data_IF_511209127512
#
_entry.id   IF_511209127512
#
_cell.length_a   1.000
_cell.length_b   1.000
_cell.length_c   1.000
_cell.angle_alpha   90.00
_cell.angle_beta   90.00
_cell.angle_gamma   90.00
#
_symmetry.space_group_name_H-M   'P 1'
#
loop_
_entity.id
_entity.type
_entity.pdbx_description
1 polymer ?
#
# COMPACT_ATOMS: atom_id res chain seq x y z
N UNK A 1 1.86 34.37 11.00
CA UNK A 1 2.07 34.18 9.89
C UNK A 1 3.28 33.21 9.77
N UNK A 2 2.70 31.87 9.70
CA UNK A 2 3.45 30.68 9.85
C UNK A 2 4.05 30.83 7.80
N UNK A 3 5.35 30.68 7.86
CA UNK A 3 5.84 30.67 6.55
C UNK A 3 5.51 29.43 5.93
N UNK A 4 5.08 29.42 5.17
CA UNK A 4 4.51 28.52 3.64
C UNK A 4 6.04 27.92 3.17
N UNK A 5 6.48 26.86 3.93
CA UNK A 5 7.75 26.62 3.40
C UNK A 5 7.46 26.39 1.66
N UNK A 6 8.38 26.18 1.31
CA UNK A 6 9.00 26.67 -0.70
C UNK A 6 8.75 25.39 -0.70
N UNK A 7 7.36 24.77 -0.90
CA UNK A 7 7.30 22.99 -1.24
C UNK A 7 7.73 22.94 -2.38
N UNK A 8 7.46 23.23 -3.35
CA UNK A 8 8.06 23.10 -4.72
C UNK A 8 9.41 22.78 -4.60
N UNK A 9 10.49 23.14 -3.40
CA UNK A 9 11.84 23.13 -3.75
C UNK A 9 12.32 21.68 -3.39
N UNK A 10 11.32 20.37 -2.90
CA UNK A 10 11.93 19.71 -2.33
C UNK A 10 11.06 18.30 -2.48
N UNK A 11 10.54 18.22 -4.14
CA UNK A 11 10.07 17.26 -4.14
C UNK A 11 10.95 16.27 -4.31
N UNK A 12 11.76 15.23 -3.55
CA UNK A 12 13.03 14.49 -3.65
C UNK A 12 12.45 13.16 -3.71
N UNK A 13 11.34 12.41 -3.40
CA UNK A 13 10.83 10.88 -4.06
C UNK A 13 9.97 11.27 -5.21
N UNK A 14 9.71 10.57 -6.10
CA UNK A 14 8.78 10.00 -6.72
C UNK A 14 7.65 8.68 -5.83
N UNK A 15 6.28 9.35 -6.02
CA UNK A 15 5.31 8.37 -5.24
C UNK A 15 4.98 7.11 -6.40
N UNK A 16 4.66 6.18 -6.69
CA UNK A 16 4.60 5.00 -6.84
C UNK A 16 3.00 4.41 -6.66
N UNK A 17 2.14 4.60 -6.77
CA UNK A 17 0.68 4.98 -6.02
C UNK A 17 0.00 3.38 -7.45
N UNK A 18 0.24 2.70 -6.24
CA UNK A 18 -0.94 0.95 -6.81
C UNK A 18 -1.63 0.87 -6.61
N UNK A 19 -3.15 0.86 -7.55
CA UNK A 19 -4.29 1.05 -7.05
C UNK A 19 -4.87 -0.28 -8.10
N UNK A 20 -5.25 -1.70 -7.24
CA UNK A 20 -6.06 -2.99 -7.96
C UNK A 20 -7.55 -2.53 -7.06
N UNK A 21 -7.94 -2.84 -8.57
CA UNK A 21 -9.58 -2.73 -8.59
C UNK A 21 -10.49 -3.83 -9.24
N UNK A 22 -11.49 -4.33 -8.57
CA UNK A 22 -12.56 -5.43 -8.93
C UNK A 22 -13.47 -4.95 -8.24
N UNK A 23 -14.83 -4.69 -9.12
CA UNK A 23 -16.05 -4.57 -9.06
C UNK A 23 -15.89 -3.09 -7.83
N UNK A 24 -15.55 -2.20 -7.85
CA UNK A 24 -15.38 -1.23 -7.58
C UNK A 24 -15.76 0.21 -8.29
N UNK A 25 -16.35 -0.15 -9.00
CA UNK A 25 -17.24 1.15 -9.96
C UNK A 25 -17.90 2.48 -8.92
N UNK A 26 -19.00 1.59 -7.84
CA UNK A 26 -19.33 3.14 -6.95
C UNK A 26 -18.09 3.65 -5.89
N UNK A 27 -16.98 3.42 -6.11
CA UNK A 27 -15.93 3.82 -5.17
C UNK A 27 -14.99 4.54 -5.80
N UNK A 28 -14.58 4.00 -7.10
CA UNK A 28 -13.25 4.52 -7.94
C UNK A 28 -13.44 5.57 -7.88
N UNK A 29 -14.87 6.28 -8.32
CA UNK A 29 -14.10 7.63 -8.74
C UNK A 29 -13.84 8.81 -7.58
N UNK A 30 -14.08 8.64 -6.45
CA UNK A 30 -13.91 9.05 -5.15
C UNK A 30 -11.86 8.36 -4.70
N UNK A 31 -11.45 7.03 -5.05
CA UNK A 31 -10.23 6.64 -5.01
C UNK A 31 -9.08 7.50 -5.92
N UNK A 32 -10.12 7.76 -7.34
CA UNK A 32 -8.91 8.44 -8.01
C UNK A 32 -8.94 9.95 -8.43
N UNK A 33 -10.35 10.52 -7.66
CA UNK A 33 -10.26 11.81 -7.37
C UNK A 33 -9.44 12.45 -5.73
N UNK A 34 -9.45 11.12 -5.24
CA UNK A 34 -8.17 11.57 -3.53
C UNK A 34 -6.92 11.63 -4.12
N UNK A 35 -6.32 11.03 -5.36
CA UNK A 35 -5.01 10.80 -5.92
C UNK A 35 -5.11 12.61 -6.67
N UNK A 36 -6.05 12.85 -7.26
CA UNK A 36 -5.38 13.69 -8.49
C UNK A 36 -5.68 15.59 -7.77
N UNK A 37 -5.72 15.48 -6.66
CA UNK A 37 -6.32 16.33 -5.94
C UNK A 37 -4.97 16.55 -4.75
N UNK A 38 -3.96 15.61 -4.69
CA UNK A 38 -2.75 15.85 -3.57
C UNK A 38 -2.16 16.97 -4.34
N UNK A 39 -1.66 17.66 -3.45
CA UNK A 39 -0.80 19.09 -3.56
C UNK A 39 0.55 18.72 -3.99
N UNK A 40 1.13 17.75 -3.50
CA UNK A 40 2.49 16.93 -3.73
C UNK A 40 2.30 16.68 -5.77
N UNK A 41 3.20 16.61 -6.86
CA UNK A 41 3.14 16.34 -7.86
C UNK A 41 4.04 15.65 -8.73
N UNK A 42 4.99 15.32 -7.79
CA UNK A 42 6.08 14.22 -8.59
C UNK A 42 5.19 12.60 -7.98
N UNK A 43 4.71 12.38 -8.87
CA UNK A 43 3.76 10.85 -8.38
C UNK A 43 3.36 10.28 -9.58
N UNK A 44 3.61 8.94 -10.01
CA UNK A 44 2.87 8.25 -10.98
C UNK A 44 1.76 7.18 -10.16
N UNK A 45 0.54 6.82 -11.62
CA UNK A 45 -0.79 5.91 -10.51
C UNK A 45 -0.87 4.52 -11.68
N UNK A 46 -0.48 3.47 -10.94
CA UNK A 46 -0.77 2.31 -12.20
C UNK A 46 -1.94 1.81 -11.85
N UNK A 47 -3.26 1.62 -12.29
CA UNK A 47 -4.72 1.50 -11.98
C UNK A 47 -4.44 0.03 -12.30
N UNK A 48 -4.61 -1.13 -12.14
CA UNK A 48 -5.50 -2.51 -12.47
C UNK A 48 -6.75 -2.82 -11.84
N UNK A 49 -7.56 -3.03 -13.42
CA UNK A 49 -8.24 -3.91 -13.53
C UNK A 49 -8.33 -5.31 -13.35
N UNK A 50 -8.53 -5.95 -12.06
CA UNK A 50 -8.84 -7.25 -12.38
C UNK A 50 -9.90 -8.08 -12.71
N UNK A 51 -9.98 -7.95 -13.99
CA UNK A 51 -11.37 -8.88 -14.78
C UNK A 51 -12.86 -7.86 -13.89
N UNK A 52 -13.07 -7.19 -13.85
CA UNK A 52 -14.20 -6.29 -12.91
C UNK A 52 -15.33 -6.99 -13.81
N UNK A 53 -16.58 -7.22 -13.26
CA UNK A 53 -17.99 -7.27 -14.32
C UNK A 53 -18.47 -6.14 -14.81
N UNK A 54 -18.67 -5.05 -13.67
CA UNK A 54 -19.42 -3.78 -13.55
C UNK A 54 -18.19 -2.90 -14.32
N UNK A 55 -18.90 -1.57 -13.99
CA UNK A 55 -18.15 -0.67 -14.96
C UNK A 55 -16.81 0.30 -14.31
N UNK A 56 -16.03 -0.84 -13.36
CA UNK A 56 -14.96 -0.05 -13.12
C UNK A 56 -13.98 0.01 -14.19
N UNK A 57 -13.54 -0.77 -14.81
CA UNK A 57 -12.48 -0.24 -15.70
C UNK A 57 -13.07 0.96 -17.16
N UNK A 58 -14.93 1.44 -17.56
CA UNK A 58 -14.76 2.28 -18.00
C UNK A 58 -14.74 3.93 -16.75
N UNK A 59 -15.31 3.34 -15.71
CA UNK A 59 -14.84 4.75 -14.89
C UNK A 59 -13.38 5.23 -14.88
N UNK A 60 -12.51 3.81 -13.90
CA UNK A 60 -10.81 4.57 -13.90
C UNK A 60 -10.57 5.12 -15.59
N UNK A 61 -10.63 4.72 -16.75
CA UNK A 61 -10.09 5.08 -18.01
C UNK A 61 -10.81 6.88 -18.29
N UNK A 62 -12.22 6.55 -17.80
CA UNK A 62 -12.69 8.19 -18.03
C UNK A 62 -11.91 9.19 -17.22
N UNK A 63 -11.88 8.65 -16.36
CA UNK A 63 -11.24 9.94 -14.92
C UNK A 63 -9.20 10.63 -15.37
N UNK A 64 -9.05 8.79 -15.76
CA UNK A 64 -7.70 9.00 -15.81
C UNK A 64 -7.66 9.52 -17.23
N UNK A 65 -7.86 9.83 -18.44
CA UNK A 65 -7.69 9.89 -20.00
C UNK A 65 -6.85 11.12 -19.84
N UNK A 66 -7.22 12.09 -19.38
CA UNK A 66 -6.10 13.66 -18.86
C UNK A 66 -5.08 13.81 -18.29
N UNK A 67 -4.40 12.80 -17.72
CA UNK A 67 -3.53 12.63 -16.78
C UNK A 67 -2.20 11.48 -17.30
N UNK A 68 -1.64 12.40 -17.81
CA UNK A 68 -0.31 11.62 -18.33
C UNK A 68 0.65 10.66 -17.19
N UNK A 69 0.08 11.04 -16.33
CA UNK A 69 1.04 9.95 -14.90
C UNK A 69 0.02 8.87 -14.43
N UNK A 70 -0.69 8.71 -15.15
CA UNK A 70 -1.88 7.13 -14.85
C UNK A 70 -1.56 6.41 -15.86
N UNK A 71 -1.44 5.47 -15.46
CA UNK A 71 -1.64 3.90 -16.61
C UNK A 71 -2.57 3.02 -15.85
N UNK A 72 -3.21 2.80 -17.01
CA UNK A 72 -4.54 2.06 -16.62
C UNK A 72 -3.95 0.62 -17.35
N UNK A 73 -4.32 -0.61 -16.44
CA UNK A 73 -3.97 -1.99 -16.88
C UNK A 73 -5.92 -2.89 -16.57
N UNK A 74 -5.69 -3.79 -17.55
CA UNK A 74 -6.96 -4.46 -17.30
C UNK A 74 -6.49 -6.01 -17.53
N UNK A 75 -7.02 -6.65 -16.65
CA UNK A 75 -6.75 -8.43 -16.97
C UNK A 75 -7.74 -8.88 -17.14
N UNK A 76 -7.46 -10.00 -18.85
CA UNK A 76 -8.07 -10.69 -18.98
C UNK A 76 -9.37 -11.83 -18.43
N UNK A 77 -8.40 -12.03 -17.14
CA UNK A 77 -9.24 -13.00 -16.15
C UNK A 77 -8.59 -12.78 -14.69
N UNK A 78 -8.98 -12.98 -13.73
CA UNK A 78 -9.31 -12.66 -12.02
C UNK A 78 -7.88 -12.92 -11.78
N UNK A 79 -7.08 -12.85 -11.32
CA UNK A 79 -5.76 -12.75 -10.59
C UNK A 79 -5.52 -12.31 -9.16
N UNK A 80 -5.99 -11.31 -8.84
CA UNK A 80 -6.02 -11.43 -7.44
C UNK A 80 -5.02 -10.33 -6.94
N UNK A 81 -5.70 -9.26 -6.23
CA UNK A 81 -4.50 -8.02 -5.39
C UNK A 81 -2.97 -8.25 -5.44
N UNK A 82 -2.71 -9.55 -4.73
CA UNK A 82 -1.34 -9.58 -4.46
C UNK A 82 -0.84 -9.76 -6.04
N UNK A 83 -1.30 -10.58 -6.81
CA UNK A 83 -0.77 -10.52 -8.09
C UNK A 83 -0.31 -9.57 -8.97
N UNK A 84 -1.84 -8.58 -8.65
CA UNK A 84 -1.28 -7.11 -9.54
C UNK A 84 -0.46 -6.23 -8.99
N UNK A 85 -0.75 -6.14 -7.96
CA UNK A 85 0.19 -5.28 -7.05
C UNK A 85 1.94 -5.65 -7.02
N UNK A 86 2.23 -7.35 -7.30
CA UNK A 86 3.83 -7.47 -7.40
C UNK A 86 4.23 -7.35 -8.86
N UNK A 87 2.88 -7.68 -10.06
CA UNK A 87 3.58 -7.17 -10.92
C UNK A 87 3.64 -5.88 -11.25
N UNK A 88 2.80 -4.96 -10.73
CA UNK A 88 3.07 -3.65 -10.79
C UNK A 88 4.57 -3.22 -10.54
N UNK A 89 4.53 -3.24 -9.38
CA UNK A 89 5.61 -3.27 -8.23
C UNK A 89 7.20 -3.79 -9.54
N UNK A 90 6.79 -5.18 -10.34
CA UNK A 90 8.05 -5.30 -10.70
C UNK A 90 8.29 -4.56 -11.65
N UNK A 91 7.29 -4.00 -12.42
CA UNK A 91 8.22 -2.49 -13.38
C UNK A 91 8.85 -1.65 -12.77
N UNK A 92 9.91 -1.57 -13.94
CA UNK A 92 10.94 -0.69 -13.40
C UNK A 92 10.88 0.25 -13.27
N UNK A 93 11.35 1.17 -12.25
CA UNK A 93 11.57 3.19 -11.94
C UNK A 93 12.90 3.26 -12.01
N UNK A 94 12.78 4.69 -12.48
CA UNK A 94 14.03 5.12 -12.75
C UNK A 94 15.07 5.19 -11.41
N UNK A 95 14.51 5.10 -9.98
CA UNK A 95 15.72 5.19 -8.53
C UNK A 95 14.64 4.98 -7.86
N UNK A 96 15.00 3.52 -7.40
CA UNK A 96 14.49 2.50 -6.66
C UNK A 96 14.78 3.32 -5.24
N UNK A 97 15.61 3.34 -5.03
CA UNK A 97 16.42 4.24 -3.65
C UNK A 97 15.49 6.01 -3.45
N UNK A 98 14.75 6.57 -4.28
CA UNK A 98 13.55 7.61 -4.35
C UNK A 98 12.57 7.49 -4.69
N UNK A 99 11.80 6.21 -4.86
CA UNK A 99 10.80 6.10 -4.73
C UNK A 99 10.13 5.65 -3.99
N UNK A 100 9.19 5.78 -3.71
CA UNK A 100 8.10 5.56 -2.45
C UNK A 100 7.59 5.00 -3.03
N UNK A 101 6.80 3.54 -2.71
CA UNK A 101 5.40 2.93 -3.17
C UNK A 101 4.43 3.11 -2.43
N UNK A 102 3.23 3.25 -3.02
CA UNK A 102 2.00 2.96 -2.05
C UNK A 102 0.65 2.20 -2.43
N UNK A 103 0.17 1.51 -1.42
CA UNK A 103 -0.51 0.66 -2.14
C UNK A 103 -2.08 1.25 -1.26
N UNK A 104 -3.20 1.48 -2.46
CA UNK A 104 -4.63 2.11 -2.28
C UNK A 104 -5.57 1.38 -2.79
N UNK A 105 -6.05 0.95 -2.16
CA UNK A 105 -7.39 -0.23 -2.71
C UNK A 105 -7.85 0.63 -3.27
N UNK A 106 -8.40 0.04 -4.38
CA UNK A 106 -10.24 0.85 -5.29
C UNK A 106 -10.88 1.19 -4.97
N UNK A 107 -11.36 0.92 -3.49
CA UNK A 107 -12.89 0.72 -2.86
C UNK A 107 -12.37 1.71 -1.83
N UNK A 108 -11.14 2.17 -1.36
CA UNK A 108 -10.40 3.22 -0.07
C UNK A 108 -9.99 4.41 -1.10
N UNK A 109 -9.91 5.46 -0.09
CA UNK A 109 -9.15 6.67 -0.46
C UNK A 109 -8.36 7.52 0.14
N UNK A 110 -7.49 8.33 0.00
CA UNK A 110 -6.57 9.16 0.64
C UNK A 110 -7.52 10.30 1.30
N UNK A 111 -7.44 10.79 2.35
CA UNK A 111 -8.12 11.69 3.37
C UNK A 111 -8.42 12.77 2.94
N UNK A 112 -7.31 13.36 2.84
CA UNK A 112 -6.67 15.00 2.58
C UNK A 112 -5.92 14.99 1.17
N UNK A 113 -5.39 16.17 1.05
CA UNK A 113 -5.01 16.65 -0.52
C UNK A 113 -3.43 16.62 -0.04
N UNK A 114 -2.79 16.53 1.32
CA UNK A 114 -1.45 17.12 1.46
C UNK A 114 -1.28 15.52 2.25
N UNK A 115 -1.84 14.64 1.93
CA UNK A 115 -1.29 13.22 2.43
C UNK A 115 0.25 13.44 1.61
N UNK A 116 0.45 12.89 0.77
CA UNK A 116 1.73 12.72 0.17
C UNK A 116 2.91 13.69 0.72
N UNK A 117 2.41 15.02 0.92
CA UNK A 117 3.11 16.04 1.38
C UNK A 117 3.55 15.25 2.69
N UNK A 118 2.78 15.10 3.86
CA UNK A 118 3.07 14.45 4.92
C UNK A 118 4.01 13.12 4.65
N UNK A 119 4.05 12.29 4.12
CA UNK A 119 4.74 10.96 3.74
C UNK A 119 5.90 11.42 3.37
N UNK A 120 5.96 12.66 2.65
CA UNK A 120 6.97 13.04 1.94
C UNK A 120 7.88 13.62 2.76
N UNK A 121 7.71 14.73 4.07
CA UNK A 121 8.75 15.02 5.06
C UNK A 121 8.69 13.62 6.13
N UNK A 122 7.84 12.80 6.06
CA UNK A 122 8.27 11.49 7.51
C UNK A 122 9.47 10.77 6.75
N UNK A 123 9.42 10.62 5.36
CA UNK A 123 10.83 9.41 4.83
C UNK A 123 11.73 10.70 5.02
N UNK A 124 11.46 12.05 4.59
CA UNK A 124 12.95 13.27 4.97
C UNK A 124 13.40 13.14 6.23
N UNK A 125 12.69 13.57 7.23
CA UNK A 125 12.82 13.51 8.69
C UNK A 125 13.67 12.98 9.52
N UNK A 126 13.08 11.19 8.84
CA UNK A 126 13.35 9.90 9.71
C UNK A 126 14.11 9.04 8.86
N UNK A 127 14.03 8.87 7.61
CA UNK A 127 15.31 8.22 6.85
C UNK A 127 14.32 6.94 6.83
N UNK A 128 13.09 6.70 7.03
CA UNK A 128 12.53 5.71 7.57
C UNK A 128 12.50 4.29 5.73
N UNK A 129 12.70 2.95 6.22
CA UNK A 129 12.18 2.75 4.63
C UNK A 129 11.11 2.34 4.29
N UNK A 130 10.09 2.12 5.33
CA UNK A 130 8.38 1.86 5.30
C UNK A 130 7.88 2.61 6.32
N UNK A 131 6.79 2.89 6.20
CA UNK A 131 5.31 3.35 7.32
C UNK A 131 4.08 2.52 7.09
N UNK A 132 3.62 2.71 7.96
CA UNK A 132 1.97 2.36 8.50
C UNK A 132 1.11 3.37 9.28
N UNK A 133 0.46 3.02 9.29
CA UNK A 133 -0.28 4.41 9.37
C UNK A 133 -1.97 4.31 10.25
N UNK A 134 -2.64 5.48 10.90
CA UNK A 134 -4.24 5.19 11.10
C UNK A 134 -5.08 5.05 9.74
N UNK A 135 -5.80 4.83 10.25
CA UNK A 135 -7.21 4.75 9.10
C UNK A 135 -8.25 5.59 9.80
N UNK A 136 -9.10 6.35 9.27
CA UNK A 136 -10.88 5.96 9.23
C UNK A 136 -11.69 4.95 8.68
N UNK A 137 -12.22 4.03 9.57
CA UNK A 137 -13.43 3.46 9.31
C UNK A 137 -14.78 3.38 9.63
N UNK A 138 -16.02 2.66 9.50
CA UNK A 138 -17.23 3.44 9.92
C UNK A 138 -17.06 2.89 11.92
N UNK A 139 -15.88 2.34 11.89
CA UNK A 139 -15.28 2.48 13.68
C UNK A 139 -15.06 3.42 14.29
N UNK A 140 -14.87 4.31 13.77
CA UNK A 140 -13.89 5.48 14.05
C UNK A 140 -12.40 5.66 13.69
N UNK A 141 -11.97 6.45 13.84
CA UNK A 141 -10.06 6.34 13.50
C UNK A 141 -9.83 4.82 14.35
N UNK A 142 -8.71 4.23 13.66
CA UNK A 142 -8.23 3.20 14.14
C UNK A 142 -7.03 3.09 13.39
N UNK A 143 -5.71 2.25 14.35
CA UNK A 143 -4.40 2.10 14.46
C UNK A 143 -3.46 2.00 14.98
N UNK A 144 -2.74 1.32 15.54
CA UNK A 144 -1.58 1.12 16.39
C UNK A 144 -0.31 1.09 16.04
N UNK A 145 0.88 1.70 16.75
CA UNK A 145 1.94 1.54 16.50
C UNK A 145 2.58 -0.18 17.29
N UNK A 146 3.68 -0.62 16.75
CA UNK A 146 4.05 -1.71 17.41
C UNK A 146 4.93 -1.57 18.27
N UNK A 147 4.84 -1.94 19.70
CA UNK A 147 6.03 -2.08 20.60
C UNK A 147 6.89 -2.17 20.32
N UNK A 148 7.66 -1.29 21.06
CA UNK A 148 9.32 -1.43 20.96
C UNK A 148 9.80 -2.56 21.52
N UNK A 149 9.45 -3.94 21.79
CA UNK A 149 9.99 -5.21 22.60
C UNK A 149 9.94 -5.61 20.77
N UNK A 150 8.35 -5.61 20.18
CA UNK A 150 8.33 -6.37 18.82
C UNK A 150 9.21 -6.15 17.81
N UNK A 151 9.62 -4.36 17.34
CA UNK A 151 10.46 -4.00 16.73
C UNK A 151 11.31 -4.20 16.69
N UNK A 152 12.06 -4.19 18.01
CA UNK A 152 13.71 -4.65 18.65
C UNK A 152 14.27 -5.90 18.25
N UNK A 153 12.90 -7.17 18.60
CA UNK A 153 13.48 -8.30 18.55
C UNK A 153 12.86 -9.02 17.44
N UNK A 154 12.49 -8.22 16.47
CA UNK A 154 11.78 -9.00 15.04
C UNK A 154 10.75 -9.75 15.25
N UNK A 155 9.80 -9.69 16.29
CA UNK A 155 8.79 -10.38 16.47
C UNK A 155 7.34 -10.05 15.51
N UNK A 156 7.32 -9.37 14.50
CA UNK A 156 6.18 -8.69 13.83
C UNK A 156 5.25 -10.58 13.69
N UNK A 157 5.53 -11.71 13.46
CA UNK A 157 4.56 -12.72 12.66
C UNK A 157 4.72 -13.45 14.09
N UNK A 158 4.68 -13.23 15.39
CA UNK A 158 4.39 -13.71 16.43
C UNK A 158 3.65 -12.83 17.37
N UNK A 159 3.11 -11.73 16.63
CA UNK A 159 2.05 -10.59 17.48
C UNK A 159 0.98 -10.32 16.21
N UNK A 160 0.24 -8.99 17.10
CA UNK A 160 -0.75 -8.76 16.80
C UNK A 160 -0.64 -8.26 15.29
N UNK A 161 -1.60 -8.03 14.24
CA UNK A 161 -1.52 -6.84 13.18
C UNK A 161 -1.28 -5.60 13.39
N UNK A 162 -0.25 -4.80 13.25
CA UNK A 162 -0.69 -3.87 13.17
C UNK A 162 -0.05 -2.78 12.39
N UNK A 163 0.72 -3.58 11.09
CA UNK A 163 0.61 -2.58 9.83
C UNK A 163 -0.34 -1.80 8.68
N UNK A 164 -1.12 -1.65 9.65
CA UNK A 164 -2.33 -0.92 8.91
C UNK A 164 -2.41 0.43 7.73
N UNK A 165 -3.89 0.40 7.00
CA UNK A 165 -3.44 2.28 6.04
C UNK A 165 -2.81 3.28 7.05
N UNK A 166 -2.12 3.73 5.99
CA UNK A 166 -1.65 3.86 4.34
C UNK A 166 -0.03 3.06 4.76
N UNK A 167 -0.19 1.89 3.95
CA UNK A 167 0.86 1.58 3.99
C UNK A 167 1.93 2.04 2.65
N UNK A 168 3.06 2.16 3.28
CA UNK A 168 3.94 2.93 1.87
C UNK A 168 5.41 2.57 2.44
N UNK A 169 6.18 2.38 1.13
CA UNK A 169 7.88 1.97 1.58
C UNK A 169 7.95 2.14 0.51
N UNK A 170 10.09 2.07 0.58
CA UNK A 170 11.00 2.65 -0.48
C UNK A 170 10.67 1.18 -1.27
N UNK A 171 11.20 1.47 -3.11
CA UNK A 171 11.09 0.58 -3.95
C UNK A 171 12.10 -0.73 -3.51
N UNK A 172 13.34 0.09 -3.17
CA UNK A 172 14.24 -0.68 -3.27
C UNK A 172 14.06 -1.69 -1.90
N UNK A 173 13.54 -1.58 -0.96
CA UNK A 173 12.83 -2.55 -0.25
C UNK A 173 12.22 -3.37 -0.45
N UNK A 174 11.10 -3.21 -1.44
CA UNK A 174 10.36 -4.21 -2.08
C UNK A 174 11.01 -4.84 -2.91
N UNK A 175 12.17 -4.80 -3.79
CA UNK A 175 12.78 -5.34 -4.54
C UNK A 175 14.00 -6.74 -3.47
N UNK A 176 14.11 -6.35 -2.49
CA UNK A 176 14.81 -7.13 -1.86
C UNK A 176 13.55 -8.30 -1.29
N UNK A 177 12.09 -8.20 -1.33
CA UNK A 177 11.28 -9.60 -1.29
C UNK A 177 11.93 -10.45 -1.83
N UNK A 178 11.78 -11.55 -1.57
CA UNK A 178 11.60 -13.20 -2.23
C UNK A 178 10.31 -13.05 -2.41
N UNK A 179 10.05 -13.40 -3.90
CA UNK A 179 8.70 -13.27 -4.73
C UNK A 179 7.88 -14.61 -3.88
N UNK A 180 8.67 -15.44 -3.79
CA UNK A 180 8.04 -17.17 -3.54
C UNK A 180 7.33 -16.80 -1.72
N UNK A 181 7.84 -16.38 -1.41
CA UNK A 181 6.67 -15.73 0.37
C UNK A 181 6.25 -14.99 0.05
N UNK A 182 5.50 -14.76 -1.20
CA UNK A 182 3.90 -14.19 -1.61
C UNK A 182 3.44 -15.22 -2.12
N UNK A 183 3.37 -16.37 -2.30
CA UNK A 183 2.53 -17.79 -2.77
C UNK A 183 2.57 -18.38 -1.35
N UNK A 184 1.20 -18.96 -1.47
CA UNK A 184 1.04 -20.19 -0.69
C UNK A 184 1.77 -21.67 -0.80
N UNK A 185 1.23 -22.38 -0.87
CA UNK A 185 2.40 -24.16 -0.56
C UNK A 185 1.74 -24.17 -1.57
N UNK A 186 1.18 -23.87 -2.42
CA UNK A 186 0.25 -24.56 -3.84
C UNK A 186 0.93 -23.82 -5.11
N UNK A 187 1.84 -23.12 -4.65
CA UNK A 187 2.45 -21.64 -5.81
C UNK A 187 1.26 -20.98 -6.02
N UNK A 188 0.26 -20.39 -5.49
CA UNK A 188 -0.17 -19.45 -6.06
C UNK A 188 -0.08 -18.13 -4.79
N UNK A 189 -0.07 -17.40 -5.29
CA UNK A 189 -0.16 -15.88 -4.88
C UNK A 189 -1.51 -15.88 -3.61
N UNK A 190 -0.73 -15.60 -2.55
CA UNK A 190 -2.12 -15.29 -1.39
C UNK A 190 -3.34 -14.61 -1.68
N UNK A 191 -4.43 -15.09 -1.93
CA UNK A 191 -5.87 -14.33 -2.43
C UNK A 191 -6.17 -13.29 -1.25
N UNK A 192 -5.77 -13.88 -0.16
CA UNK A 192 -6.61 -12.69 0.85
C UNK A 192 -5.27 -12.85 1.90
N UNK A 193 -5.47 -11.77 3.18
CA UNK A 193 -4.03 -11.79 3.73
C UNK A 193 -2.91 -11.04 3.50
N UNK A 194 -3.15 -10.65 1.95
CA UNK A 194 -2.00 -10.32 1.29
C UNK A 194 -1.33 -9.25 2.01
N UNK A 195 -2.09 -8.37 2.20
CA UNK A 195 -0.79 -7.17 3.29
C UNK A 195 -0.33 -7.82 4.49
N UNK A 196 -0.59 -8.98 5.15
CA UNK A 196 0.77 -9.79 5.74
C UNK A 196 2.05 -9.97 5.08
N UNK A 197 1.46 -11.00 3.68
CA UNK A 197 2.69 -11.23 2.54
C UNK A 197 3.57 -10.69 2.00
N UNK A 198 3.30 -9.45 2.43
CA UNK A 198 4.30 -7.84 1.25
C UNK A 198 4.45 -7.35 2.50
N UNK A 199 4.25 -6.99 3.63
CA UNK A 199 4.45 -6.39 4.89
C UNK A 199 5.33 -6.50 6.19
N UNK A 200 5.30 -8.37 6.18
CA UNK A 200 6.40 -8.67 7.35
C UNK A 200 7.73 -9.12 6.82
N UNK A 201 7.76 -9.28 5.14
CA UNK A 201 9.33 -9.26 4.88
C UNK A 201 9.78 -8.29 4.91
N UNK A 202 9.40 -6.94 4.64
CA UNK A 202 9.63 -5.31 4.71
C UNK A 202 10.03 -4.86 5.67
N UNK A 203 8.72 -5.30 6.98
CA UNK A 203 9.18 -4.60 8.42
C UNK A 203 10.63 -5.48 9.01
N UNK A 204 10.84 -6.97 8.39
CA UNK A 204 11.52 -7.35 9.09
C UNK A 204 12.76 -6.92 8.74
N UNK A 205 13.07 -6.79 7.85
CA UNK A 205 14.35 -5.93 6.76
C UNK A 205 14.73 -4.40 7.06
N UNK A 206 13.34 -3.83 7.01
CA UNK A 206 13.61 -2.47 7.77
C UNK A 206 14.10 -2.11 9.19
N UNK A 207 13.83 -3.24 9.81
CA UNK A 207 14.17 -2.86 11.24
C UNK A 207 13.73 -2.01 11.97
N UNK A 208 14.78 -1.01 12.50
CA UNK A 208 14.33 0.35 12.97
C UNK A 208 14.08 1.64 12.07
N UNK A 209 14.34 1.66 10.78
CA UNK A 209 13.65 2.25 10.00
C UNK A 209 12.47 2.01 9.77
N UNK A 210 11.29 2.22 10.43
CA UNK A 210 9.88 1.85 10.35
C UNK A 210 9.55 2.80 10.99
N UNK A 211 8.32 3.75 10.69
CA UNK A 211 7.45 4.93 11.17
C UNK A 211 6.16 4.53 11.06
N UNK A 212 5.51 5.02 11.91
CA UNK A 212 4.27 4.71 12.04
C UNK A 212 3.69 5.98 12.18
N UNK A 213 2.70 6.31 11.15
CA UNK A 213 2.07 7.69 11.14
C UNK A 213 0.88 7.50 11.81
N UNK A 214 0.74 8.78 12.83
CA UNK A 214 -0.31 9.12 13.45
C UNK A 214 -1.43 9.92 12.97
N UNK A 215 -1.34 10.92 12.02
CA UNK A 215 -1.69 11.64 10.88
C UNK A 215 -2.79 10.44 10.21
N UNK A 216 -4.13 10.90 10.03
CA UNK A 216 -4.81 10.87 9.50
C UNK A 216 -4.97 10.34 8.22
N UNK A 217 -4.63 9.55 7.46
CA UNK A 217 -4.13 9.69 5.72
C UNK A 217 -4.84 9.20 4.94
N UNK A 218 -5.90 8.18 5.36
CA UNK A 218 -6.35 6.99 4.85
C UNK A 218 -7.97 6.66 5.24
N UNK A 219 -8.43 6.51 4.44
CA UNK A 219 -10.38 6.24 4.46
C UNK A 219 -10.64 4.91 3.77
N UNK A 220 -10.72 3.85 4.92
CA UNK A 220 -11.16 2.71 4.72
C UNK A 220 -12.99 2.21 4.53
N UNK A 221 -12.82 1.56 3.86
CA UNK A 221 -14.30 1.64 2.90
C UNK A 221 -14.63 0.29 3.75
N UNK A 222 -15.07 0.09 5.06
CA UNK A 222 -15.34 -1.29 5.76
C UNK A 222 -16.91 -1.71 5.13
N UNK A 223 -17.59 -0.70 4.59
CA UNK A 223 -19.17 -0.87 4.05
C UNK A 223 -19.24 -1.54 2.94
N UNK A 224 -18.20 -2.03 2.06
CA UNK A 224 -18.22 -2.69 0.64
C UNK A 224 -18.60 -4.17 0.91
N UNK A 225 -19.47 -4.69 0.36
CA UNK A 225 -19.90 -5.70 0.72
C UNK A 225 -18.99 -7.14 0.26
N UNK A 226 -18.36 -6.50 -0.48
CA UNK A 226 -17.25 -7.79 -1.17
C UNK A 226 -16.42 -7.98 -0.64
N UNK A 227 -15.97 -6.85 0.76
CA UNK A 227 -14.93 -6.97 1.74
C UNK A 227 -14.27 -8.49 2.03
N UNK A 228 -13.32 -8.97 1.75
CA UNK A 228 -12.64 -10.07 2.42
C UNK A 228 -13.07 -10.52 3.52
N UNK A 229 -12.77 -9.64 4.46
CA UNK A 229 -13.05 -9.70 5.74
C UNK A 229 -14.51 -10.26 6.40
N UNK A 230 -15.48 -10.09 5.48
CA UNK A 230 -16.90 -10.32 5.33
C UNK A 230 -17.03 -12.05 5.13
N UNK A 231 -16.54 -11.62 4.00
CA UNK A 231 -16.54 -13.03 2.77
C UNK A 231 -15.83 -14.34 2.98
N UNK A 232 -14.94 -13.66 3.64
CA UNK A 232 -13.17 -14.99 3.32
C UNK A 232 -12.92 -14.88 4.42
N UNK A 233 -13.06 -15.13 5.64
CA UNK A 233 -12.44 -14.74 7.15
C UNK A 233 -12.01 -16.21 7.05
N UNK A 234 -12.61 -16.96 7.05
CA UNK A 234 -11.52 -18.78 7.30
C UNK A 234 -10.49 -18.78 6.52
N UNK A 235 -10.74 -18.33 5.35
CA UNK A 235 -9.27 -18.23 4.06
C UNK A 235 -8.38 -17.56 4.81
N UNK A 236 -8.78 -16.22 5.24
CA UNK A 236 -7.93 -15.07 5.97
C UNK A 236 -7.04 -15.51 6.66
N UNK A 237 -7.45 -16.44 7.97
CA UNK A 237 -7.38 -16.88 8.79
C UNK A 237 -5.93 -18.12 8.95
N UNK A 238 -6.64 -19.03 7.46
CA UNK A 238 -5.83 -19.78 7.15
C UNK A 238 -4.22 -19.30 6.61
N UNK A 239 -4.77 -18.47 5.98
CA UNK A 239 -3.34 -18.21 4.82
C UNK A 239 -2.29 -16.75 5.47
N UNK A 240 -2.79 -16.07 6.48
CA UNK A 240 -1.96 -16.01 8.26
C UNK A 240 -1.49 -16.65 8.54
N UNK A 241 -2.26 -17.62 9.16
CA UNK A 241 -1.05 -18.82 9.60
C UNK A 241 -0.25 -18.97 9.21
N UNK A 242 -0.44 -19.89 7.42
CA UNK A 242 0.78 -20.17 6.57
C UNK A 242 1.81 -18.66 6.62
N UNK A 243 1.64 -17.51 6.46
CA UNK A 243 2.23 -16.32 6.11
C UNK A 243 3.13 -16.39 7.62
N UNK A 244 2.69 -16.30 8.52
CA UNK A 244 3.59 -16.11 9.47
C UNK A 244 4.18 -17.19 10.18
N UNK A 245 3.87 -18.73 9.32
CA UNK A 245 5.08 -19.50 9.75
C UNK A 245 6.26 -19.43 8.03
N UNK A 246 6.21 -18.48 7.35
CA UNK A 246 7.61 -18.11 6.52
C UNK A 246 8.70 -18.11 7.31
N UNK A 247 9.60 -18.09 6.56
CA UNK A 247 11.15 -17.93 7.52
C UNK A 247 11.23 -16.48 7.88
N UNK A 248 11.82 -16.16 8.92
CA UNK A 248 11.55 -14.73 9.01
C UNK A 248 12.85 -14.15 8.37
N UNK A 249 12.93 -12.45 7.85
CA UNK A 249 13.97 -11.50 7.76
C UNK A 249 15.19 -11.15 8.21
N UNK A 250 16.29 -11.48 8.23
CA UNK A 250 17.21 -10.51 8.43
C UNK A 250 17.11 -9.16 8.47
N UNK A 251 17.13 -8.06 9.67
CA UNK A 251 17.31 -6.38 9.08
C UNK A 251 18.42 -6.55 7.70
N UNK A 252 18.28 -5.61 6.94
CA UNK A 252 19.61 -5.28 6.43
C UNK A 252 19.70 -3.86 5.94
N UNK A 253 20.60 -3.02 5.35
CA UNK A 253 21.14 -2.54 5.13
C UNK A 253 21.07 -1.55 3.85
N UNK A 254 20.08 -0.85 3.95
CA UNK A 254 20.01 -0.22 2.71
C UNK A 254 21.05 1.26 2.33
N UNK A 255 20.99 1.88 1.09
CA UNK A 255 22.16 2.95 1.70
C UNK A 255 21.25 4.28 1.45
#
# INVERSE_FOLDING_TARGET
MKKKLDLKKNQKFLFNIIVPVFNAEKYLEKCINSIIKQSYKNFQVKVVDDCSTDSSYEVASTLCANYKNFNIYRNTRRLGALNNISKLLSLSVKDPSKTIDILLDGDDYLYSGDVLDIVSEKYLKSNCLITYGSHLSSKGVQGKNYPWLIRKFNLYRKYFWYASHLRTFRHDLWLSVNQNDLLNKNGHYFSVAWDLAIMFPMLEMAGKRQEFLKDLLYVYNDQNPICDHKIRRKDQISAAKEIRRKKRYKEQFFI
#
